data_IF_860676278130
#
_entry.id   IF_860676278130
#
_cell.length_a   1.000
_cell.length_b   1.000
_cell.length_c   1.000
_cell.angle_alpha   90.00
_cell.angle_beta   90.00
_cell.angle_gamma   90.00
#
_symmetry.space_group_name_H-M   'P 1'
#
loop_
_entity.id
_entity.type
_entity.pdbx_description
1 polymer ?
#
# COMPACT_ATOMS: atom_id res chain seq x y z
N UNK A 1 17.75 8.70 6.10
CA UNK A 1 17.38 8.07 6.59
C UNK A 1 16.76 7.47 5.42
N UNK A 2 17.20 6.20 5.20
CA UNK A 2 16.73 5.30 3.95
C UNK A 2 15.03 5.03 4.57
N UNK A 3 13.96 5.36 3.58
CA UNK A 3 12.41 4.70 4.51
C UNK A 3 12.46 3.12 4.54
N UNK A 4 12.78 2.29 6.06
CA UNK A 4 12.80 1.29 6.06
C UNK A 4 11.71 0.55 5.56
N UNK A 5 11.79 -0.63 5.49
CA UNK A 5 10.77 -1.56 4.73
C UNK A 5 9.81 -1.59 5.85
N UNK A 6 9.94 -2.16 7.16
CA UNK A 6 9.17 -2.03 7.95
C UNK A 6 8.56 -0.96 8.46
N UNK A 7 9.39 0.12 8.44
CA UNK A 7 8.28 1.65 8.56
C UNK A 7 6.86 2.14 7.68
N UNK A 8 7.62 1.49 6.37
CA UNK A 8 6.28 1.75 5.21
C UNK A 8 5.82 0.58 5.58
N UNK A 9 5.78 -0.71 5.86
CA UNK A 9 4.46 -1.43 6.33
C UNK A 9 3.80 -1.20 7.32
N UNK A 10 4.46 -0.77 8.90
CA UNK A 10 3.73 -0.35 9.77
C UNK A 10 2.58 0.99 9.13
N UNK A 11 3.39 1.76 8.45
CA UNK A 11 2.30 2.91 8.21
C UNK A 11 1.29 2.43 6.96
N UNK A 12 1.35 1.36 6.25
CA UNK A 12 0.73 0.93 5.32
C UNK A 12 -0.82 0.00 6.26
N UNK A 13 0.62 -0.69 7.46
CA UNK A 13 -0.70 -1.40 8.25
C UNK A 13 -1.29 -0.55 8.73
N UNK A 14 -1.49 0.51 9.18
CA UNK A 14 -2.43 1.65 9.76
C UNK A 14 -2.93 2.48 9.18
N UNK A 15 -2.94 2.55 7.83
CA UNK A 15 -3.60 3.03 6.87
C UNK A 15 -4.38 2.07 6.91
N UNK A 16 -4.52 0.50 6.03
CA UNK A 16 -5.44 -0.38 5.92
C UNK A 16 -6.14 -0.61 6.85
N UNK A 17 -5.69 -0.88 8.20
CA UNK A 17 -6.92 -1.05 9.12
C UNK A 17 -7.52 0.30 9.43
N UNK A 18 -7.45 1.26 9.19
CA UNK A 18 -8.07 2.77 9.14
C UNK A 18 -8.86 3.05 8.08
N UNK A 19 -8.64 2.35 6.87
CA UNK A 19 -9.39 2.12 5.66
C UNK A 19 -10.39 1.00 5.94
N UNK A 20 -10.25 -0.26 6.45
CA UNK A 20 -11.22 -1.43 6.23
C UNK A 20 -11.94 -1.14 7.60
N UNK A 21 -11.74 -0.04 8.75
CA UNK A 21 -12.19 0.57 9.91
C UNK A 21 -12.75 -0.77 10.94
N UNK A 22 -13.13 -1.78 10.62
CA UNK A 22 -13.83 -3.52 11.54
C UNK A 22 -12.92 -4.19 11.64
N UNK A 23 -11.55 -3.86 10.87
CA UNK A 23 -10.73 -5.22 10.34
C UNK A 23 -10.67 -5.69 11.65
N UNK A 24 -10.47 -6.67 12.03
CA UNK A 24 -10.02 -7.39 13.06
C UNK A 24 -8.61 -7.35 13.63
N UNK A 25 -7.98 -6.58 14.78
CA UNK A 25 -7.11 -5.87 15.29
C UNK A 25 -5.78 -7.11 15.38
N UNK A 26 -6.69 -8.58 15.37
CA UNK A 26 -5.67 -9.16 16.18
C UNK A 26 -5.11 -10.12 14.10
N UNK A 27 -5.26 -9.57 13.36
CA UNK A 27 -4.79 -10.05 12.17
C UNK A 27 -3.84 -9.43 11.93
N UNK A 28 -2.74 -9.98 11.26
CA UNK A 28 -1.30 -9.61 11.13
C UNK A 28 -1.22 -9.10 9.89
N UNK A 29 -0.67 -7.64 9.52
CA UNK A 29 -0.55 -7.70 7.49
C UNK A 29 0.98 -7.57 7.54
N UNK A 30 1.29 -8.84 6.91
CA UNK A 30 2.65 -9.25 6.49
C UNK A 30 2.98 -8.63 5.41
N UNK A 31 4.34 -8.52 4.56
CA UNK A 31 4.51 -8.40 3.43
C UNK A 31 3.82 -9.49 2.38
N UNK A 32 3.59 -11.08 2.70
CA UNK A 32 2.57 -11.89 1.70
C UNK A 32 1.16 -11.85 1.95
N UNK A 33 0.72 -10.67 2.53
CA UNK A 33 -1.11 -10.62 2.92
C UNK A 33 -1.28 -9.92 1.71
N UNK A 34 -2.28 -10.74 0.88
CA UNK A 34 -2.84 -10.51 -0.74
C UNK A 34 -4.19 -9.45 0.05
N UNK A 35 -4.48 -8.11 -1.22
CA UNK A 35 -4.82 -7.31 -1.16
C UNK A 35 -6.88 -7.59 -1.06
N UNK A 36 -7.05 -9.03 -1.72
CA UNK A 36 -7.89 -9.38 -1.85
C UNK A 36 -8.32 -10.38 -1.39
N UNK A 37 -7.90 -11.82 -1.40
CA UNK A 37 -7.69 -12.43 -0.87
C UNK A 37 -7.74 -12.66 0.65
N UNK A 38 -6.69 -12.07 1.86
CA UNK A 38 -6.14 -11.90 2.78
C UNK A 38 -7.47 -10.71 3.67
N UNK A 39 -7.18 -9.62 2.70
CA UNK A 39 -7.77 -8.31 3.28
C UNK A 39 -8.69 -7.91 3.10
N UNK A 40 -9.01 -8.68 1.87
CA UNK A 40 -10.63 -8.58 1.53
C UNK A 40 -11.12 -7.10 0.80
N UNK A 41 -10.25 -6.64 0.65
CA UNK A 41 -10.01 -4.96 -0.23
C UNK A 41 -11.29 -4.64 -0.84
N UNK A 42 -12.13 -3.92 -1.15
CA UNK A 42 -12.98 -3.81 -2.17
C UNK A 42 -12.80 -2.68 -2.93
N UNK A 43 -13.55 -2.48 -4.21
CA UNK A 43 -12.64 -1.57 -5.34
C UNK A 43 -12.82 0.06 -4.51
N UNK A 44 -13.67 0.20 -3.50
CA UNK A 44 -14.03 1.33 -2.64
C UNK A 44 -12.72 1.56 -1.91
N UNK A 45 -12.03 1.08 -0.77
CA UNK A 45 -11.25 0.62 -0.37
C UNK A 45 -9.79 1.18 -0.74
N UNK A 46 -9.71 0.70 -2.02
CA UNK A 46 -8.41 0.79 -2.85
C UNK A 46 -8.11 2.57 -3.15
N UNK A 47 -9.46 2.49 -3.66
CA UNK A 47 -9.61 4.24 -3.99
C UNK A 47 -9.17 4.63 -2.54
N UNK A 48 -10.02 4.46 -1.32
CA UNK A 48 -9.68 5.19 -0.16
C UNK A 48 -7.94 5.20 0.78
N UNK A 49 -7.61 4.32 -0.39
CA UNK A 49 -6.26 4.20 0.34
C UNK A 49 -4.75 4.86 -0.47
N UNK A 50 -5.69 4.61 -1.69
CA UNK A 50 -4.95 5.41 -2.88
C UNK A 50 -4.65 7.02 -2.13
N UNK A 51 -5.58 7.52 -1.90
CA UNK A 51 -6.42 9.35 -1.49
C UNK A 51 -5.20 8.81 -0.18
N UNK A 52 -4.91 8.31 0.99
CA UNK A 52 -4.08 8.16 2.21
C UNK A 52 -2.61 8.13 1.83
N UNK A 53 -2.42 7.05 0.91
CA UNK A 53 -0.88 7.22 0.29
C UNK A 53 -0.67 8.43 0.17
N UNK A 54 -1.24 8.93 -1.47
CA UNK A 54 -0.93 10.43 -1.66
C UNK A 54 -1.13 11.56 -0.71
N UNK A 55 -1.86 11.57 0.59
CA UNK A 55 -1.75 12.24 1.32
C UNK A 55 -0.87 12.10 2.13
N UNK A 56 -0.53 11.16 2.37
CA UNK A 56 1.21 10.83 3.73
C UNK A 56 2.45 10.66 2.47
N UNK A 57 2.64 10.38 1.32
CA UNK A 57 4.19 10.32 0.71
C UNK A 57 3.78 11.09 -0.74
N UNK A 58 3.27 12.06 -0.77
CA UNK A 58 2.79 13.09 -2.15
C UNK A 58 3.14 12.56 -2.99
N UNK A 59 2.99 13.00 -4.12
CA UNK A 59 3.71 12.20 -5.63
C UNK A 59 4.88 11.77 -5.76
N UNK A 60 5.30 11.40 -4.68
CA UNK A 60 6.50 10.28 -4.90
C UNK A 60 6.04 8.98 -5.11
N UNK A 61 5.01 9.01 -4.20
CA UNK A 61 4.20 7.55 -4.67
C UNK A 61 2.52 7.25 -5.45
N UNK A 62 3.13 7.49 -6.95
CA UNK A 62 1.86 7.51 -7.53
C UNK A 62 0.81 6.20 -7.29
N UNK A 63 0.50 5.99 -6.57
CA UNK A 63 -0.33 4.44 -6.89
C UNK A 63 -0.95 4.72 -7.76
N UNK A 64 -1.60 5.41 -8.17
CA UNK A 64 -2.83 5.59 -9.63
C UNK A 64 -1.84 5.00 -10.59
N UNK A 65 -0.48 5.25 -11.04
CA UNK A 65 0.55 4.88 -12.16
C UNK A 65 0.42 3.43 -11.80
N UNK A 66 1.29 3.38 -10.40
CA UNK A 66 1.25 1.48 -10.03
C UNK A 66 -0.07 1.11 -10.13
N UNK A 67 -1.08 1.47 -9.95
CA UNK A 67 -2.46 0.07 -10.24
C UNK A 67 -2.89 0.42 -12.11
N UNK A 68 -2.82 1.29 -12.20
CA UNK A 68 -2.67 1.63 -14.42
C UNK A 68 -1.74 0.88 -14.62
N UNK A 69 -0.31 0.05 -14.29
CA UNK A 69 0.45 -0.78 -14.95
C UNK A 69 0.05 -2.45 -14.20
N UNK A 70 -1.04 -2.88 -13.27
CA UNK A 70 -1.53 -4.05 -12.99
C UNK A 70 -2.37 -4.29 -14.30
N UNK A 71 -2.35 -5.52 -14.32
CA UNK A 71 -3.48 -6.47 -15.44
C UNK A 71 -4.60 -6.11 -14.09
N UNK A 72 -6.11 -6.30 -14.78
CA UNK A 72 -6.58 -7.07 -13.61
C UNK A 72 -6.36 -8.36 -13.11
N UNK A 73 -5.95 -9.58 -13.33
CA UNK A 73 -5.58 -10.38 -12.95
C UNK A 73 -4.66 -10.01 -11.61
N UNK A 74 -3.67 -9.46 -12.49
CA UNK A 74 -2.39 -8.94 -10.89
C UNK A 74 -3.06 -8.49 -9.91
N UNK A 75 -4.63 -7.35 -9.88
CA UNK A 75 -5.15 -6.57 -9.06
C UNK A 75 -5.80 -7.41 -7.82
N UNK A 76 -5.72 -8.30 -8.60
CA UNK A 76 -6.28 -9.41 -7.69
C UNK A 76 -5.51 -10.24 -6.19
N UNK A 77 -4.30 -10.31 -7.32
CA UNK A 77 -3.00 -10.99 -6.54
C UNK A 77 -2.10 -10.03 -5.61
N UNK A 78 -2.37 -8.52 -5.70
CA UNK A 78 -1.91 -7.68 -5.54
C UNK A 78 -1.53 -8.16 -3.88
N UNK A 79 0.10 -8.22 -3.65
CA UNK A 79 0.69 -8.05 -1.72
C UNK A 79 0.99 -6.63 -1.91
N UNK A 80 0.76 -6.65 -0.27
CA UNK A 80 1.03 -5.79 0.47
C UNK A 80 2.85 -5.61 0.25
N UNK A 81 3.56 -6.51 0.63
CA UNK A 81 5.23 -6.48 0.26
C UNK A 81 5.07 -5.62 -1.41
N UNK A 82 4.55 -6.09 -2.07
CA UNK A 82 4.42 -5.27 -3.44
C UNK A 82 4.59 -3.61 -3.93
N UNK A 83 3.35 -3.45 -2.79
CA UNK A 83 2.86 -2.35 -2.86
C UNK A 83 4.50 -0.90 -1.64
N UNK A 84 4.58 -1.86 -0.66
CA UNK A 84 5.61 -1.07 0.52
C UNK A 84 7.14 -1.38 -1.04
N UNK A 85 7.87 -2.19 -1.62
CA UNK A 85 8.81 -2.30 -2.62
C UNK A 85 8.42 -0.52 -3.43
N UNK A 86 7.53 -0.86 -4.11
CA UNK A 86 6.84 0.37 -4.69
C UNK A 86 7.67 1.58 -3.88
N UNK A 87 6.67 1.71 -2.79
CA UNK A 87 6.73 2.75 -1.82
C UNK A 87 8.13 3.24 -1.56
N UNK A 88 9.02 2.53 -1.10
CA UNK A 88 9.93 2.12 -0.72
C UNK A 88 11.53 2.76 -2.34
N UNK A 89 10.95 1.99 -2.86
CA UNK A 89 11.74 2.84 -4.51
C UNK A 89 11.56 3.60 -4.76
N UNK A 90 10.46 4.52 -4.83
CA UNK A 90 9.62 6.05 -5.16
C UNK A 90 10.35 6.94 -4.11
N UNK A 91 10.33 6.80 -2.68
CA UNK A 91 11.30 7.47 -1.90
C UNK A 91 12.52 7.33 -1.83
N UNK A 92 13.28 6.37 -2.40
CA UNK A 92 14.86 6.31 -2.78
C UNK A 92 15.01 7.21 -4.19
N UNK A 93 13.99 7.51 -5.05
CA UNK A 93 14.52 7.74 -6.41
C UNK A 93 13.98 9.37 -6.40
N UNK A 94 13.51 9.94 -5.30
CA UNK A 94 13.27 11.21 -4.76
C UNK A 94 14.13 11.88 -4.67
N UNK A 95 15.33 12.71 -5.34
CA UNK A 95 16.64 13.06 -4.93
C UNK A 95 15.98 14.37 -3.97
N UNK A 96 16.22 14.19 -2.83
CA UNK A 96 16.02 15.63 -2.03
C UNK A 96 17.08 16.70 -2.71
N UNK A 97 16.13 17.47 -2.88
CA UNK A 97 17.50 18.63 -3.90
C UNK A 97 16.94 19.84 -2.59
#
# INVERSE_FOLDING_TARGET
MSADRTDILSDIDAMLRAVLGDFDDGVEITMDSTFRDDLGLESLDVVSLAGRLQARYGDAVNFAQFVAGLDVASMGELRVGQLVDHIAGSLDRVPTR
#
